data_IF_035335627138
#
_entry.id   IF_035335627138
#
_cell.length_a   1.000
_cell.length_b   1.000
_cell.length_c   1.000
_cell.angle_alpha   90.00
_cell.angle_beta   90.00
_cell.angle_gamma   90.00
#
_symmetry.space_group_name_H-M   'P 1'
#
loop_
_entity.id
_entity.type
_entity.pdbx_description
1 polymer ?
#
# COMPACT_ATOMS: atom_id res chain seq x y z
N UNK A 1 -32.29 -46.14 30.30
CA UNK A 1 -32.62 -44.99 30.06
C UNK A 1 -31.41 -44.75 29.26
N UNK A 2 -31.64 -44.78 27.76
CA UNK A 2 -30.20 -44.78 27.10
C UNK A 2 -30.89 -42.86 26.83
N UNK A 3 -28.95 -42.44 27.17
CA UNK A 3 -29.04 -40.75 26.42
C UNK A 3 -28.20 -40.60 24.84
N UNK A 4 -29.03 -40.02 24.50
CA UNK A 4 -28.94 -39.87 22.69
C UNK A 4 -27.84 -38.53 23.17
N UNK A 5 -26.45 -38.60 22.71
CA UNK A 5 -26.03 -37.52 22.60
C UNK A 5 -25.87 -37.12 20.97
N UNK A 6 -26.17 -36.02 20.24
CA UNK A 6 -26.42 -35.83 18.99
C UNK A 6 -25.57 -34.69 18.87
N UNK A 7 -24.64 -35.33 17.82
CA UNK A 7 -23.40 -34.52 17.79
C UNK A 7 -23.91 -33.53 16.62
N UNK A 8 -23.70 -32.03 17.05
CA UNK A 8 -23.89 -30.79 16.18
C UNK A 8 -22.58 -30.72 15.02
N UNK A 9 -23.05 -30.51 14.11
CA UNK A 9 -21.94 -30.67 13.03
C UNK A 9 -21.77 -29.14 13.23
N UNK A 10 -20.10 -28.99 13.42
CA UNK A 10 -19.48 -27.25 12.79
C UNK A 10 -19.47 -27.38 11.66
N UNK A 11 -20.69 -26.17 10.99
CA UNK A 11 -20.82 -26.14 10.04
C UNK A 11 -19.69 -24.80 9.72
N UNK A 12 -18.87 -25.18 8.86
CA UNK A 12 -17.82 -23.88 8.28
C UNK A 12 -18.43 -23.15 7.64
N UNK A 13 -18.52 -22.02 8.28
CA UNK A 13 -19.34 -20.51 7.49
C UNK A 13 -18.12 -19.82 6.60
N UNK A 14 -18.31 -19.70 5.20
CA UNK A 14 -17.54 -19.91 4.16
C UNK A 14 -16.70 -18.04 4.51
N UNK A 15 -15.73 -18.12 3.96
CA UNK A 15 -14.59 -17.07 4.72
C UNK A 15 -14.99 -16.13 4.07
N UNK A 16 -15.19 -14.93 5.15
CA UNK A 16 -15.86 -13.15 3.97
C UNK A 16 -14.51 -13.02 2.84
N UNK A 17 -14.70 -12.38 2.06
CA UNK A 17 -14.41 -12.17 1.12
C UNK A 17 -14.33 -10.67 1.54
N UNK A 18 -13.28 -9.97 2.12
CA UNK A 18 -13.79 -8.85 2.17
C UNK A 18 -13.54 -7.60 1.28
N UNK A 19 -14.65 -7.07 1.19
CA UNK A 19 -15.02 -6.50 -0.13
C UNK A 19 -14.01 -5.04 0.40
N UNK A 20 -13.18 -4.86 -0.73
CA UNK A 20 -12.14 -3.91 -0.83
C UNK A 20 -12.97 -2.58 -0.99
N UNK A 21 -13.71 -2.35 -1.35
CA UNK A 21 -14.79 -1.01 -0.93
C UNK A 21 -15.29 -0.89 0.01
N UNK A 22 -15.19 -1.78 1.14
CA UNK A 22 -16.08 -1.40 2.47
C UNK A 22 -15.60 0.05 3.24
N UNK A 23 -14.39 -0.58 3.24
CA UNK A 23 -13.47 0.72 4.38
C UNK A 23 -13.81 2.02 3.79
N UNK A 24 -13.51 2.58 2.72
CA UNK A 24 -13.76 3.43 1.71
C UNK A 24 -15.26 4.32 1.77
N UNK A 25 -16.29 3.14 2.03
CA UNK A 25 -17.25 3.71 1.83
C UNK A 25 -18.26 3.63 3.54
N UNK A 26 -17.20 3.18 4.22
CA UNK A 26 -17.17 3.68 5.70
C UNK A 26 -17.42 5.43 5.79
N UNK A 27 -18.27 5.66 6.90
CA UNK A 27 -18.31 6.79 7.61
C UNK A 27 -17.07 8.12 7.53
N UNK A 28 -15.99 7.22 7.96
CA UNK A 28 -15.05 8.18 7.74
C UNK A 28 -13.97 8.26 6.70
N UNK A 29 -14.22 7.20 5.93
CA UNK A 29 -13.66 7.62 4.89
C UNK A 29 -14.57 8.58 3.58
N UNK A 30 -15.92 8.75 3.84
CA UNK A 30 -16.79 9.72 3.98
C UNK A 30 -16.28 11.19 4.59
N UNK A 31 -15.93 11.46 5.23
CA UNK A 31 -16.03 12.46 6.08
C UNK A 31 -14.18 12.95 5.42
N UNK A 32 -13.33 12.32 5.40
CA UNK A 32 -12.26 12.31 5.09
C UNK A 32 -11.92 12.99 3.50
N UNK A 33 -12.79 12.17 2.87
CA UNK A 33 -12.79 12.52 1.32
C UNK A 33 -13.51 13.93 0.98
N UNK A 34 -14.17 14.25 2.24
CA UNK A 34 -15.26 15.85 1.99
C UNK A 34 -14.08 16.64 2.57
N UNK A 35 -13.89 16.48 3.55
CA UNK A 35 -12.34 17.59 4.03
C UNK A 35 -11.51 17.61 3.45
N UNK A 36 -10.70 16.82 2.50
CA UNK A 36 -9.61 17.17 1.49
C UNK A 36 -10.57 17.47 0.41
N UNK A 37 -11.48 17.16 0.09
CA UNK A 37 -12.33 18.16 -1.30
C UNK A 37 -12.35 19.30 -0.70
N UNK A 38 -12.71 19.90 0.47
CA UNK A 38 -12.72 20.96 0.89
C UNK A 38 -11.69 21.71 1.27
N UNK A 39 -10.53 21.33 1.36
CA UNK A 39 -8.84 21.57 1.64
C UNK A 39 -8.56 22.30 0.24
N UNK A 40 -8.42 21.92 -1.00
CA UNK A 40 -8.22 21.57 -2.17
C UNK A 40 -9.09 22.57 -3.33
N UNK A 41 -10.49 22.26 -2.48
CA UNK A 41 -11.43 23.45 -3.73
C UNK A 41 -11.74 25.05 -2.79
N UNK A 42 -10.22 25.50 -2.44
CA UNK A 42 -10.53 26.83 -1.57
C UNK A 42 -11.59 28.31 -2.57
N UNK A 43 -11.47 27.90 -3.44
CA UNK A 43 -12.89 28.93 -4.19
C UNK A 43 -14.54 28.25 -4.46
N UNK A 44 -14.68 27.45 -3.44
CA UNK A 44 -15.89 26.75 -3.28
C UNK A 44 -16.45 26.45 -4.61
N UNK A 45 -15.45 26.43 -5.51
CA UNK A 45 -16.15 25.81 -7.06
C UNK A 45 -16.53 24.42 -7.22
N UNK A 46 -16.37 23.52 -6.54
CA UNK A 46 -16.48 22.44 -6.48
C UNK A 46 -18.13 22.53 -5.50
N UNK A 47 -19.00 22.53 -5.94
CA UNK A 47 -20.41 22.33 -5.55
C UNK A 47 -20.61 21.27 -4.70
N UNK A 48 -21.14 20.66 -3.67
CA UNK A 48 -21.48 19.33 -2.65
C UNK A 48 -22.07 18.57 -3.10
N UNK A 49 -21.36 18.39 -5.01
CA UNK A 49 -21.95 17.13 -5.93
C UNK A 49 -20.69 16.49 -6.28
N UNK A 50 -19.56 16.85 -5.91
CA UNK A 50 -18.27 16.33 -6.63
C UNK A 50 -17.64 15.03 -5.36
N UNK A 51 -18.71 13.91 -5.46
CA UNK A 51 -18.35 13.10 -4.73
C UNK A 51 -16.98 12.02 -5.22
N UNK A 52 -15.81 12.87 -5.88
CA UNK A 52 -15.08 12.14 -6.68
C UNK A 52 -13.61 13.08 -6.36
N UNK A 53 -12.51 12.85 -5.77
CA UNK A 53 -11.09 12.93 -5.96
C UNK A 53 -10.95 13.15 -6.86
N UNK A 54 -10.85 12.33 -8.33
CA UNK A 54 -10.28 12.26 -9.09
C UNK A 54 -10.76 13.44 -10.24
N UNK A 55 -12.48 13.73 -10.09
CA UNK A 55 -12.86 14.94 -10.91
C UNK A 55 -12.06 16.42 -10.68
N UNK A 56 -11.71 16.26 -9.32
CA UNK A 56 -11.25 17.85 -8.41
C UNK A 56 -9.83 17.38 -9.13
N UNK A 57 -9.26 16.71 -9.10
CA UNK A 57 -7.50 16.70 -9.43
C UNK A 57 -7.72 16.78 -11.11
N UNK A 58 -8.89 16.32 -11.62
CA UNK A 58 -8.61 16.94 -13.18
C UNK A 58 -8.50 17.76 -13.65
N UNK A 59 -9.49 18.56 -13.15
CA UNK A 59 -10.11 19.76 -12.74
C UNK A 59 -8.53 21.00 -12.26
N UNK A 60 -8.40 20.65 -11.24
CA UNK A 60 -6.91 21.32 -10.56
C UNK A 60 -6.17 21.07 -11.74
N UNK A 61 -5.72 20.21 -12.46
CA UNK A 61 -4.36 19.95 -13.02
C UNK A 61 -5.02 20.79 -14.49
N UNK A 62 -6.02 21.11 -15.94
CA UNK A 62 -5.91 21.46 -16.32
C UNK A 62 -6.32 23.14 -15.97
N UNK A 63 -6.44 23.07 -14.55
CA UNK A 63 -6.30 25.01 -14.60
C UNK A 63 -4.91 25.62 -14.88
N UNK A 64 -5.04 27.18 -15.12
CA UNK A 64 -3.79 27.88 -16.11
C UNK A 64 -2.53 27.88 -14.62
N UNK A 65 -3.79 27.51 -13.66
CA UNK A 65 -2.71 28.33 -12.29
C UNK A 65 -1.51 27.18 -10.99
N UNK A 66 -1.48 26.16 -11.83
CA UNK A 66 -1.42 24.75 -11.54
C UNK A 66 -0.38 23.87 -12.14
N UNK A 67 1.08 25.24 -12.20
CA UNK A 67 2.08 24.40 -12.80
C UNK A 67 3.08 24.03 -11.60
N UNK A 68 2.69 23.61 -10.66
CA UNK A 68 3.48 22.76 -9.85
C UNK A 68 2.07 22.06 -9.65
N UNK A 69 2.41 19.75 -9.65
CA UNK A 69 1.97 18.85 -8.70
C UNK A 69 2.18 18.57 -7.78
N UNK A 70 2.65 20.16 -6.70
CA UNK A 70 2.69 19.90 -5.33
C UNK A 70 1.21 20.25 -4.63
N UNK A 71 0.07 21.03 -5.37
CA UNK A 71 -0.93 21.53 -5.39
C UNK A 71 -1.94 20.88 -5.81
N UNK A 72 -1.92 19.51 -6.50
CA UNK A 72 -2.84 18.76 -6.75
C UNK A 72 -3.02 17.64 -5.64
N UNK A 73 -4.86 17.91 -5.76
CA UNK A 73 -5.20 16.61 -4.45
C UNK A 73 -4.60 15.61 -4.83
N UNK A 74 -4.65 14.37 -3.83
CA UNK A 74 -4.07 13.13 -3.78
C UNK A 74 -4.61 12.42 -4.76
N UNK A 75 -4.74 11.68 -5.93
CA UNK A 75 -5.21 10.54 -6.23
C UNK A 75 -6.02 9.93 -5.34
N UNK A 76 -7.30 9.06 -5.89
CA UNK A 76 -8.01 8.26 -5.47
C UNK A 76 -7.27 7.01 -4.34
N UNK A 77 -6.45 6.46 -5.42
CA UNK A 77 -5.89 5.06 -4.93
C UNK A 77 -4.92 5.87 -3.55
N UNK A 78 -4.19 7.33 -3.86
CA UNK A 78 -3.15 7.73 -2.74
C UNK A 78 -4.34 7.85 -1.42
N UNK A 79 -5.74 8.31 -1.60
CA UNK A 79 -6.31 8.81 -0.44
C UNK A 79 -6.75 7.48 0.13
N UNK A 80 -6.86 6.35 -0.17
CA UNK A 80 -7.50 5.09 0.10
C UNK A 80 -6.32 4.68 1.18
N UNK A 81 -5.16 4.53 0.39
CA UNK A 81 -3.88 4.52 1.04
C UNK A 81 -3.68 4.85 2.67
N UNK A 82 -3.59 6.10 2.15
CA UNK A 82 -3.52 7.01 3.51
C UNK A 82 -4.72 6.91 4.49
N UNK A 83 -5.83 6.21 4.04
CA UNK A 83 -6.96 6.20 5.45
C UNK A 83 -7.10 5.12 6.00
N UNK A 84 -6.25 3.58 5.15
CA UNK A 84 -5.53 2.69 5.73
C UNK A 84 -4.43 3.01 6.90
N UNK A 85 -3.88 3.65 6.36
CA UNK A 85 -2.46 4.47 7.44
C UNK A 85 -2.73 4.58 8.49
N UNK A 86 -3.32 5.81 8.07
CA UNK A 86 -4.21 6.35 9.91
C UNK A 86 -5.27 5.11 10.30
N UNK A 87 -5.88 4.69 10.09
CA UNK A 87 -6.80 3.75 10.32
C UNK A 87 -5.59 2.56 11.59
N UNK A 88 -4.86 2.24 10.39
CA UNK A 88 -3.95 1.29 11.33
C UNK A 88 -2.93 2.26 12.34
N UNK A 89 -2.61 3.29 12.12
CA UNK A 89 -1.80 4.39 13.38
C UNK A 89 -2.69 4.51 14.86
N UNK A 90 -3.54 4.60 14.17
CA UNK A 90 -4.84 5.25 15.52
C UNK A 90 -5.16 3.83 16.29
N UNK A 91 -4.97 2.68 15.85
CA UNK A 91 -5.27 1.34 16.41
C UNK A 91 -4.22 1.16 17.24
N UNK A 92 -2.80 1.54 16.57
CA UNK A 92 -1.20 1.13 17.36
C UNK A 92 -1.56 2.32 18.82
N UNK A 93 -1.75 3.74 18.31
CA UNK A 93 -2.35 4.78 19.49
C UNK A 93 -2.80 4.33 19.98
N UNK A 94 -4.22 3.74 20.29
CA UNK A 94 -5.33 3.44 21.35
C UNK A 94 -4.62 2.17 22.03
N UNK A 95 -3.80 1.34 21.77
CA UNK A 95 -3.31 0.23 22.26
C UNK A 95 -1.64 0.32 23.00
N UNK A 96 -1.99 1.75 22.67
CA UNK A 96 0.11 1.27 22.98
C UNK A 96 0.13 1.46 24.40
N UNK A 97 -0.87 1.26 25.79
CA UNK A 97 -0.98 1.31 27.13
C UNK A 97 -0.40 -0.55 27.29
N UNK A 98 -0.43 -1.23 25.93
CA UNK A 98 -0.69 -2.48 26.24
C UNK A 98 0.46 -3.03 25.77
N UNK A 99 1.17 -3.91 26.62
CA UNK A 99 2.32 -4.89 26.55
C UNK A 99 2.15 -6.03 25.07
N UNK A 100 2.40 -5.47 24.25
CA UNK A 100 2.35 -6.86 23.30
C UNK A 100 1.13 -6.54 22.67
N UNK A 101 -0.05 -5.63 22.42
CA UNK A 101 -1.38 -6.11 21.80
C UNK A 101 -1.19 -6.81 20.65
N UNK A 102 -1.76 -7.46 20.29
CA UNK A 102 -2.06 -8.41 18.72
C UNK A 102 -2.33 -7.26 17.67
N UNK A 103 -1.29 -6.70 16.85
CA UNK A 103 -1.61 -5.88 15.98
C UNK A 103 -2.10 -6.79 14.89
N UNK A 104 -3.60 -6.70 13.99
CA UNK A 104 -3.64 -6.76 13.30
C UNK A 104 -2.67 -6.60 12.19
N UNK A 105 -2.16 -7.40 10.70
CA UNK A 105 -1.76 -7.52 9.93
C UNK A 105 -1.77 -6.53 8.92
N UNK A 106 -0.96 -5.39 8.29
CA UNK A 106 -1.27 -4.56 7.39
C UNK A 106 -2.13 -5.49 6.11
N UNK A 107 -1.94 -6.93 5.61
CA UNK A 107 -2.83 -7.80 5.22
C UNK A 107 -4.05 -7.76 5.46
N UNK A 108 -4.64 -7.73 6.34
CA UNK A 108 -6.12 -7.69 6.76
C UNK A 108 -6.67 -6.46 6.69
N UNK A 109 -5.83 -5.43 6.43
CA UNK A 109 -6.83 -4.07 5.87
C UNK A 109 -6.58 -4.04 4.26
N UNK A 110 -6.56 -4.82 3.80
CA UNK A 110 -6.57 -4.86 2.25
C UNK A 110 -4.83 -4.56 1.26
N UNK A 111 -3.92 -4.14 2.14
CA UNK A 111 -2.87 -4.30 1.84
C UNK A 111 -2.11 -5.44 1.55
N UNK A 112 -2.12 -5.64 -0.02
CA UNK A 112 -1.22 -6.58 -0.64
C UNK A 112 0.21 -6.67 -0.72
N UNK A 113 0.86 -7.79 -0.65
CA UNK A 113 2.21 -7.53 -0.73
C UNK A 113 2.38 -7.75 -2.23
N UNK A 114 2.28 -6.86 -3.19
CA UNK A 114 2.25 -6.92 -4.11
C UNK A 114 3.64 -5.38 -4.68
N UNK A 115 4.18 -5.87 -5.65
CA UNK A 115 5.15 -5.21 -6.39
C UNK A 115 4.86 -3.29 -6.57
N UNK A 116 5.27 -2.70 -4.94
CA UNK A 116 4.96 -1.03 -5.18
C UNK A 116 5.31 -0.76 -6.61
N UNK A 117 4.47 -0.21 -7.25
CA UNK A 117 4.33 0.89 -8.61
C UNK A 117 5.84 1.67 -8.16
N UNK A 118 6.99 0.70 -8.24
CA UNK A 118 8.20 1.52 -8.12
C UNK A 118 8.15 2.42 -9.36
N UNK A 119 8.74 3.99 -8.77
CA UNK A 119 8.11 4.57 -10.02
C UNK A 119 9.92 4.33 -10.92
N UNK A 120 8.74 4.25 -12.85
CA UNK A 120 10.11 4.24 -13.66
C UNK A 120 11.14 4.93 -13.48
N UNK A 121 11.82 5.68 -12.86
CA UNK A 121 13.03 5.96 -12.72
C UNK A 121 13.68 5.41 -11.39
N UNK A 122 13.38 4.67 -10.75
CA UNK A 122 13.76 3.61 -9.81
C UNK A 122 14.87 2.72 -11.01
N UNK A 123 14.09 2.49 -11.61
CA UNK A 123 14.62 1.16 -12.58
C UNK A 123 15.89 1.40 -13.25
N UNK A 124 16.96 0.70 -12.89
CA UNK A 124 17.98 0.64 -13.73
C UNK A 124 17.83 0.64 -15.31
N UNK A 125 18.94 1.63 -15.95
CA UNK A 125 18.92 1.31 -17.12
C UNK A 125 19.82 0.51 -18.10
N UNK A 126 20.64 0.19 -16.79
CA UNK A 126 22.40 -0.77 -16.95
C UNK A 126 21.99 -1.63 -17.93
N UNK A 127 22.36 -2.37 -18.81
CA UNK A 127 21.98 -3.92 -20.19
C UNK A 127 23.69 -3.96 -20.11
N UNK A 128 23.54 -5.55 -20.19
CA UNK A 128 24.68 -6.57 -20.56
C UNK A 128 26.13 -6.07 -20.81
N UNK A 129 26.85 -4.47 -20.78
CA UNK A 129 27.94 -4.25 -20.86
C UNK A 129 27.92 -3.43 -19.12
N UNK A 130 26.96 -2.75 -18.83
CA UNK A 130 26.69 -1.80 -17.53
C UNK A 130 26.87 -3.03 -16.50
N UNK A 131 27.31 -3.01 -15.52
CA UNK A 131 27.46 -3.49 -14.33
C UNK A 131 26.80 -2.84 -13.39
N UNK A 132 25.76 -3.52 -12.98
CA UNK A 132 25.29 -3.02 -11.59
C UNK A 132 25.84 -2.96 -10.70
N UNK A 133 26.06 -1.66 -10.14
CA UNK A 133 27.41 -1.45 -9.46
C UNK A 133 26.90 -0.09 -8.54
N UNK A 134 28.03 1.02 -7.98
CA UNK A 134 27.72 2.12 -7.23
C UNK A 134 27.08 3.03 -8.33
N UNK A 135 27.44 2.91 -9.64
CA UNK A 135 26.45 3.58 -10.49
C UNK A 135 25.18 3.27 -10.91
N UNK A 136 24.78 2.49 -10.34
CA UNK A 136 23.51 1.40 -10.68
C UNK A 136 21.95 2.29 -9.83
N UNK A 137 21.22 2.58 -10.32
CA UNK A 137 20.43 3.18 -9.74
C UNK A 137 19.53 2.14 -8.18
N UNK A 138 19.35 1.44 -8.83
CA UNK A 138 19.28 0.07 -7.85
C UNK A 138 20.42 -0.46 -6.79
N UNK A 139 21.33 -0.19 -6.72
CA UNK A 139 22.30 0.06 -6.36
C UNK A 139 22.66 0.54 -5.05
N UNK A 140 22.40 2.11 -5.44
CA UNK A 140 22.78 3.34 -5.10
C UNK A 140 21.45 3.23 -3.95
N UNK A 141 20.32 2.85 -3.97
CA UNK A 141 19.10 2.97 -3.33
C UNK A 141 18.83 1.62 -2.62
N UNK A 142 19.61 0.49 -2.26
CA UNK A 142 19.71 -0.82 -1.69
C UNK A 142 18.52 -1.27 -1.88
N UNK A 143 18.41 -1.43 -3.34
CA UNK A 143 16.99 -2.14 -3.76
C UNK A 143 17.76 -3.35 -4.68
N UNK A 144 16.91 -4.66 -4.83
CA UNK A 144 17.58 -5.64 -6.07
C UNK A 144 16.63 -5.18 -7.55
N UNK A 145 17.56 -5.88 -8.10
CA UNK A 145 17.25 -5.46 -9.55
C UNK A 145 16.36 -6.91 -10.16
N UNK A 146 15.44 -6.04 -10.93
CA UNK A 146 14.06 -7.04 -11.07
C UNK A 146 14.48 -7.38 -12.56
N UNK A 147 13.57 -8.00 -13.06
CA UNK A 147 12.52 -8.28 -14.64
C UNK A 147 12.48 -7.04 -15.39
N UNK A 148 12.21 -5.77 -14.55
CA UNK A 148 11.97 -4.54 -15.33
C UNK A 148 12.74 -3.58 -15.44
N UNK A 149 13.79 -4.08 -14.92
CA UNK A 149 15.47 -3.08 -15.06
C UNK A 149 16.22 -3.36 -16.07
N UNK A 150 16.55 -2.50 -16.61
CA UNK A 150 17.22 -2.63 -18.13
C UNK A 150 18.25 -4.17 -18.21
N UNK A 151 18.80 -4.34 -16.78
CA UNK A 151 19.69 -5.29 -16.41
C UNK A 151 18.72 -6.55 -16.30
N UNK A 152 17.18 -6.65 -16.52
CA UNK A 152 16.57 -7.64 -16.33
C UNK A 152 16.61 -8.90 -14.93
N UNK A 153 17.74 -8.33 -14.09
CA UNK A 153 18.27 -9.15 -13.16
C UNK A 153 18.21 -10.25 -13.28
N UNK A 154 19.11 -10.33 -14.39
CA UNK A 154 19.96 -11.44 -15.30
C UNK A 154 20.85 -11.92 -14.96
N UNK A 155 21.52 -12.90 -14.91
CA UNK A 155 22.80 -13.89 -13.91
C UNK A 155 24.25 -12.60 -14.12
N UNK A 156 24.12 -12.21 -15.00
CA UNK A 156 25.27 -11.05 -15.08
C UNK A 156 25.03 -9.71 -14.33
N UNK A 157 23.65 -9.95 -13.76
CA UNK A 157 23.36 -8.29 -12.95
C UNK A 157 24.80 -8.79 -11.57
N UNK A 158 25.54 -7.92 -11.35
CA UNK A 158 26.12 -7.43 -10.01
C UNK A 158 25.79 -7.05 -8.74
N UNK A 159 24.54 -6.61 -8.94
CA UNK A 159 24.08 -6.17 -7.65
C UNK A 159 23.64 -7.40 -6.83
N UNK A 160 24.51 -7.04 -5.37
CA UNK A 160 24.27 -8.38 -4.76
C UNK A 160 23.48 -8.50 -4.04
N UNK A 161 22.18 -7.52 -3.93
CA UNK A 161 21.05 -7.73 -3.32
C UNK A 161 19.49 -8.26 -4.33
N UNK A 162 19.82 -8.50 -5.52
CA UNK A 162 19.03 -9.53 -6.72
C UNK A 162 19.19 -10.99 -6.24
N UNK A 163 20.28 -11.43 -5.40
CA UNK A 163 20.25 -12.86 -5.26
C UNK A 163 19.74 -13.33 -3.56
N UNK A 164 19.95 -12.37 -3.02
CA UNK A 164 19.66 -11.92 -1.65
C UNK A 164 18.83 -12.22 -0.89
N UNK A 165 17.41 -12.30 -1.30
CA UNK A 165 16.40 -11.74 -1.30
C UNK A 165 15.58 -13.56 -0.76
N UNK A 166 16.46 -14.40 -1.33
CA UNK A 166 15.58 -16.28 -0.61
C UNK A 166 15.67 -16.55 0.76
N UNK A 167 16.94 -16.05 1.45
CA UNK A 167 17.68 -16.99 2.59
C UNK A 167 17.27 -16.28 4.05
N UNK A 168 16.35 -14.71 3.83
CA UNK A 168 16.63 -14.54 5.63
C UNK A 168 14.78 -14.53 6.21
N UNK A 169 14.32 -15.36 6.01
CA UNK A 169 12.81 -15.58 6.39
C UNK A 169 13.24 -17.40 7.34
N UNK A 170 13.90 -17.61 7.47
CA UNK A 170 13.94 -19.15 8.41
C UNK A 170 15.49 -18.97 8.76
N UNK A 171 15.23 -18.65 10.20
CA UNK A 171 16.15 -19.31 11.74
C UNK A 171 15.58 -18.86 12.80
N UNK A 172 14.74 -18.50 13.36
CA UNK A 172 13.90 -18.72 14.10
C UNK A 172 14.46 -20.01 15.14
N UNK A 173 14.98 -20.17 15.99
CA UNK A 173 15.93 -21.62 16.35
C UNK A 173 14.89 -21.63 17.67
N UNK A 174 14.16 -22.32 18.16
CA UNK A 174 13.39 -22.77 18.95
C UNK A 174 14.27 -23.45 20.10
N UNK A 175 15.13 -22.48 20.99
CA UNK A 175 15.89 -23.15 21.90
C UNK A 175 14.72 -22.87 23.34
N UNK A 176 14.97 -23.82 23.98
CA UNK A 176 14.04 -23.81 25.55
C UNK A 176 12.20 -24.10 25.64
#
# INVERSE_FOLDING_TARGET
MRSKYTTAKLQHKPENHYDDNIVVQTQRGQVGRQFITDLYDTKGKAQSVHAHLHKLRMKSALSKDTTALVRLPPSEASFRQHIFRDSLQVLVWMNAHIAKTPLRSPLEYGWTIGNCSINQDLFCTCKGKIICSKSCACYEQNLSCTSICGCQGSDDCRNKLTYQTVLENYNDEDDD
#
